data_IF_795858591704
#
_entry.id   IF_795858591704
#
_cell.length_a   1.000
_cell.length_b   1.000
_cell.length_c   1.000
_cell.angle_alpha   90.00
_cell.angle_beta   90.00
_cell.angle_gamma   90.00
#
_symmetry.space_group_name_H-M   'P 1'
#
loop_
_entity.id
_entity.type
_entity.pdbx_description
1 polymer ?
#
# COMPACT_ATOMS: atom_id res chain seq x y z
N UNK A 1 12.97 -12.93 3.07
CA UNK A 1 11.64 -14.01 2.91
C UNK A 1 10.70 -12.26 2.11
N UNK A 2 10.66 -10.77 1.52
CA UNK A 2 9.85 -9.81 0.95
C UNK A 2 9.56 -10.12 -0.37
N UNK A 3 9.91 -10.26 -1.20
CA UNK A 3 10.18 -10.90 -2.75
C UNK A 3 8.48 -11.32 -3.09
N UNK A 4 8.61 -12.40 -2.07
CA UNK A 4 7.35 -13.55 -2.54
C UNK A 4 6.07 -13.20 -1.78
N UNK A 5 5.92 -12.21 -0.50
CA UNK A 5 5.27 -11.69 -0.19
C UNK A 5 4.95 -10.33 -1.45
N UNK A 6 5.64 -9.33 -1.83
CA UNK A 6 5.77 -8.17 -2.68
C UNK A 6 5.03 -8.96 -4.47
N UNK A 7 5.45 -10.52 -4.26
CA UNK A 7 4.51 -10.85 -5.53
C UNK A 7 3.49 -11.51 -5.53
N UNK A 8 2.97 -12.09 -4.34
CA UNK A 8 2.06 -12.20 -3.95
C UNK A 8 0.63 -11.30 -3.84
N UNK A 9 0.79 -10.45 -2.92
CA UNK A 9 0.14 -8.86 -2.89
C UNK A 9 -0.16 -8.24 -4.17
N UNK A 10 0.86 -8.02 -5.23
CA UNK A 10 0.93 -7.46 -6.72
C UNK A 10 -0.23 -8.48 -7.37
N UNK A 11 0.22 -9.91 -7.18
CA UNK A 11 -0.92 -10.65 -7.89
C UNK A 11 -2.89 -10.59 -7.53
N UNK A 12 -2.46 -9.93 -5.87
CA UNK A 12 -3.71 -9.93 -5.64
C UNK A 12 -4.72 -8.61 -5.50
N UNK A 13 -3.75 -7.67 -6.38
CA UNK A 13 -4.06 -6.24 -6.37
C UNK A 13 -4.73 -5.94 -7.73
N UNK A 14 -3.98 -7.32 -8.73
CA UNK A 14 -4.49 -7.66 -10.02
C UNK A 14 -5.45 -8.11 -10.22
N UNK A 15 -5.99 -8.69 -9.42
CA UNK A 15 -7.35 -9.31 -9.37
C UNK A 15 -8.33 -8.11 -8.48
N UNK A 16 -8.40 -7.76 -7.35
CA UNK A 16 -9.31 -6.30 -7.15
C UNK A 16 -8.27 -5.39 -6.48
N UNK A 17 -8.37 -4.29 -7.57
CA UNK A 17 -7.67 -3.50 -7.32
C UNK A 17 -7.85 -2.29 -6.01
N UNK A 18 -9.12 -2.45 -5.69
CA UNK A 18 -9.60 -1.55 -4.53
C UNK A 18 -9.65 -2.32 -3.61
N UNK A 19 -8.98 -3.46 -3.28
CA UNK A 19 -8.86 -4.42 -2.04
C UNK A 19 -7.97 -3.79 -0.73
N UNK A 20 -7.67 -3.15 -0.01
CA UNK A 20 -7.23 -2.49 0.45
C UNK A 20 -6.06 -3.39 1.73
N UNK A 21 -6.46 -4.95 2.12
CA UNK A 21 -5.55 -5.62 2.62
C UNK A 21 -4.04 -6.01 1.93
N UNK A 22 -4.60 -6.03 0.82
CA UNK A 22 -3.57 -6.36 -0.30
C UNK A 22 -2.95 -5.08 -0.29
N UNK A 23 -2.70 -3.74 -0.81
CA UNK A 23 -2.23 -2.70 -0.53
C UNK A 23 -1.43 -2.58 0.85
N UNK A 24 -2.03 -3.23 1.74
CA UNK A 24 -1.38 -2.82 3.59
C UNK A 24 -0.42 -3.66 3.45
N UNK A 25 -0.40 -5.12 2.83
CA UNK A 25 0.20 -6.14 2.69
C UNK A 25 1.89 -5.60 2.43
N UNK A 26 1.41 -4.74 0.77
CA UNK A 26 2.14 -5.40 -0.03
C UNK A 26 3.24 -3.82 0.80
N UNK A 27 2.74 -2.66 0.81
CA UNK A 27 3.03 -1.00 1.83
C UNK A 27 3.86 -2.00 3.13
N UNK A 28 3.32 -2.76 4.14
CA UNK A 28 4.58 -3.63 4.89
C UNK A 28 5.51 -4.08 5.14
N UNK A 29 5.43 -5.09 3.34
CA UNK A 29 6.44 -5.35 2.87
C UNK A 29 7.87 -4.89 1.71
N UNK A 30 7.38 -3.69 1.92
CA UNK A 30 8.13 -2.85 1.22
C UNK A 30 8.96 -1.97 2.52
N UNK A 31 8.04 -1.81 3.87
CA UNK A 31 8.84 -1.33 4.89
C UNK A 31 10.02 -2.27 5.88
N UNK A 32 9.36 -3.50 5.66
CA UNK A 32 10.70 -4.29 6.41
C UNK A 32 11.52 -5.04 5.02
N UNK A 33 11.54 -4.36 4.15
CA UNK A 33 12.42 -4.90 3.13
C UNK A 33 13.23 -3.59 3.25
N UNK A 34 13.36 -2.48 3.95
CA UNK A 34 13.63 -0.99 4.01
C UNK A 34 13.34 0.00 3.19
N UNK A 35 12.42 -0.67 2.31
CA UNK A 35 12.35 0.55 0.79
C UNK A 35 11.00 1.41 1.41
N UNK A 36 11.67 2.40 2.07
CA UNK A 36 10.31 3.52 2.52
C UNK A 36 9.58 4.51 1.58
N UNK A 37 10.55 4.58 0.11
CA UNK A 37 10.17 5.33 -1.22
C UNK A 37 9.25 4.21 -1.87
N UNK A 38 9.38 3.05 -1.91
CA UNK A 38 8.18 2.47 -2.42
C UNK A 38 7.02 1.91 -1.79
N UNK A 39 7.07 1.84 -0.33
CA UNK A 39 6.18 1.94 0.81
C UNK A 39 4.96 3.20 0.64
N UNK A 40 5.69 4.55 0.61
CA UNK A 40 5.28 5.98 0.14
C UNK A 40 4.26 5.68 -1.25
N UNK A 41 5.11 5.25 -2.36
CA UNK A 41 4.56 5.36 -3.48
C UNK A 41 3.15 4.24 -3.78
N UNK A 42 3.12 3.26 -3.18
CA UNK A 42 2.45 2.12 -3.21
C UNK A 42 0.78 2.83 -2.65
N UNK A 43 1.38 3.78 -1.68
CA UNK A 43 0.32 4.24 -0.80
C UNK A 43 -0.56 5.35 -1.85
N UNK A 44 0.35 6.01 -2.11
CA UNK A 44 -0.30 6.90 -3.14
C UNK A 44 -0.75 6.71 -4.44
N UNK A 45 -0.49 5.71 -4.91
CA UNK A 45 -1.38 4.70 -5.99
C UNK A 45 -2.97 4.45 -5.49
N UNK A 46 -2.69 3.78 -4.13
CA UNK A 46 -3.69 2.87 -3.51
C UNK A 46 -4.60 4.70 -3.85
N UNK A 47 -3.89 5.47 -2.92
CA UNK A 47 -5.25 6.31 -2.40
C UNK A 47 -5.75 7.38 -3.64
N UNK A 48 -4.52 7.99 -4.60
CA UNK A 48 -5.55 8.08 -5.83
C UNK A 48 -6.46 6.92 -6.32
N UNK A 49 -6.60 5.88 -6.57
CA UNK A 49 -7.33 5.18 -6.92
C UNK A 49 -8.17 5.00 -6.44
N UNK A 50 -8.18 4.68 -5.03
CA UNK A 50 -9.92 5.07 -4.42
C UNK A 50 -10.58 6.30 -4.48
N UNK A 51 -9.64 7.58 -4.54
CA UNK A 51 -10.32 8.21 -5.12
C UNK A 51 -11.00 9.00 -6.23
N UNK A 52 -10.63 8.11 -6.98
CA UNK A 52 -10.67 8.21 -8.38
C UNK A 52 -11.97 7.55 -8.91
N UNK A 53 -11.76 6.25 -7.95
CA UNK A 53 -13.00 4.76 -8.43
C UNK A 53 -14.34 4.75 -7.71
N UNK A 54 -14.04 5.14 -6.26
CA UNK A 54 -14.98 5.43 -4.93
C UNK A 54 -15.28 6.68 -4.64
N UNK A 55 -14.13 7.74 -4.87
CA UNK A 55 -14.36 9.21 -3.99
C UNK A 55 -14.17 9.23 -2.46
N UNK A 56 -12.99 8.04 -2.28
CA UNK A 56 -13.07 7.90 -0.56
C UNK A 56 -11.57 8.15 -0.35
N UNK A 57 -11.18 8.14 0.77
CA UNK A 57 -10.09 8.33 1.30
C UNK A 57 -9.25 7.21 1.60
N UNK A 58 -8.12 6.32 2.06
CA UNK A 58 -7.80 5.09 2.38
C UNK A 58 -8.34 5.27 3.88
N UNK A 59 -8.50 4.29 4.73
CA UNK A 59 -8.63 3.79 5.87
C UNK A 59 -7.80 4.77 6.81
N UNK A 60 -7.80 4.64 8.22
CA UNK A 60 -7.26 5.31 9.29
C UNK A 60 -5.96 4.03 9.28
N UNK A 61 -6.41 3.24 9.37
CA UNK A 61 -5.03 1.76 9.90
C UNK A 61 -4.17 1.79 8.49
N UNK A 62 -4.75 2.05 7.49
CA UNK A 62 -3.47 2.09 6.12
C UNK A 62 -2.86 3.85 6.15
N UNK A 63 -3.36 4.53 6.31
CA UNK A 63 -2.32 6.04 7.15
C UNK A 63 -1.78 6.08 8.40
N UNK A 64 -2.34 5.13 9.33
CA UNK A 64 -0.76 5.06 10.24
C UNK A 64 0.30 3.92 9.91
N UNK A 65 -0.09 3.24 8.86
CA UNK A 65 1.09 2.62 8.68
C UNK A 65 2.12 3.89 8.10
N UNK A 66 1.82 4.42 7.53
CA UNK A 66 2.87 5.39 6.69
C UNK A 66 3.16 6.92 7.26
N UNK A 67 2.00 7.22 8.43
CA UNK A 67 2.01 8.39 8.93
C UNK A 67 3.30 8.79 9.23
N UNK A 68 4.52 7.79 9.61
CA UNK A 68 5.84 7.97 9.99
C UNK A 68 6.89 8.10 9.25
N UNK A 69 6.29 7.82 8.00
CA UNK A 69 7.47 8.21 6.89
C UNK A 69 7.42 9.45 6.57
N UNK A 70 6.23 10.33 6.66
CA UNK A 70 5.91 11.65 6.17
C UNK A 70 6.40 12.37 7.04
N UNK A 71 6.70 12.33 7.92
CA UNK A 71 7.55 13.29 9.21
C UNK A 71 9.09 12.97 9.28
N UNK A 72 9.47 12.26 8.12
CA UNK A 72 11.25 11.65 8.47
C UNK A 72 12.06 12.60 7.48
#
# INVERSE_FOLDING_TARGET
>A
MYARAIDLTCAAIRIEPLYEPAHAALISAHLLEGSRPAALRQFHVYERLLAEELGLPPSEQLLELVLPLRTA
#
